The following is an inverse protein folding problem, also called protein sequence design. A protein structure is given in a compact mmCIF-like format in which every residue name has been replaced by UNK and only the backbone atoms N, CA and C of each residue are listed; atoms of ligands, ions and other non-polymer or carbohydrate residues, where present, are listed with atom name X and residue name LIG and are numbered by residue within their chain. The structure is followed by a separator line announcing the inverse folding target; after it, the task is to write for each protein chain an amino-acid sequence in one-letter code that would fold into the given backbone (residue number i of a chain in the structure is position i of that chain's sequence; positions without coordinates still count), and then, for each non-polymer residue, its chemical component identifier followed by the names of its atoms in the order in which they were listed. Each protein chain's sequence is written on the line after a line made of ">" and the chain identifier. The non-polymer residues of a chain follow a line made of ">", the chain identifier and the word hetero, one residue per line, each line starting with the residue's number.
data_IF_258790419478
#
_entry.id   IF_258790419478
#
_cell.length_a   1.000
_cell.length_b   1.000
_cell.length_c   1.000
_cell.angle_alpha   90.00
_cell.angle_beta   90.00
_cell.angle_gamma   90.00
#
_symmetry.space_group_name_H-M   'P 1'
#
loop_
_entity.id
_entity.type
_entity.pdbx_description
1 polymer ?
#
# COMPACT_ATOMS: atom_id res chain seq x y z
N UNK A 1 10.76 -5.77 -14.49
CA UNK A 1 9.07 -6.37 -14.67
C UNK A 1 8.45 -5.96 -13.24
N UNK A 2 7.49 -5.84 -14.14
CA UNK A 2 6.15 -5.22 -13.26
C UNK A 2 5.38 -6.90 -12.71
N UNK A 3 5.69 -7.70 -11.10
CA UNK A 3 4.89 -8.61 -10.37
C UNK A 3 3.27 -8.65 -10.76
N UNK A 4 2.47 -9.30 -10.66
CA UNK A 4 1.25 -9.25 -9.83
C UNK A 4 0.91 -8.23 -8.75
N UNK A 5 -0.22 -7.46 -8.62
CA UNK A 5 -0.28 -6.58 -7.85
C UNK A 5 -1.06 -7.59 -6.91
N UNK A 6 -0.20 -6.44 -5.76
CA UNK A 6 -0.62 -7.48 -4.29
C UNK A 6 -2.16 -6.67 -3.95
N UNK A 7 -3.48 -7.44 -4.12
CA UNK A 7 -4.09 -6.81 -2.63
C UNK A 7 -4.26 -6.88 -1.96
N UNK A 8 -4.37 -5.35 -0.71
CA UNK A 8 -4.17 -5.22 0.46
C UNK A 8 -5.32 -4.54 0.68
N UNK A 9 -6.00 -5.55 1.66
CA UNK A 9 -7.07 -4.85 2.31
C UNK A 9 -7.09 -4.30 3.52
N UNK A 10 -6.98 -2.50 3.57
CA UNK A 10 -7.07 -1.50 4.71
C UNK A 10 -8.32 -1.13 5.53
N UNK A 11 -8.00 -1.86 6.89
CA UNK A 11 -9.56 -1.35 8.08
C UNK A 11 -9.19 -0.27 8.45
N UNK A 12 -10.25 0.89 8.74
CA UNK A 12 -10.27 2.05 9.52
C UNK A 12 -9.24 3.05 8.77
N UNK A 13 -8.95 2.88 6.84
CA UNK A 13 -8.19 3.82 6.37
C UNK A 13 -8.89 5.38 6.16
N UNK A 14 -9.39 5.47 6.98
CA UNK A 14 -10.30 6.83 7.18
C UNK A 14 -9.59 7.71 8.49
N UNK A 15 -9.06 6.50 9.10
CA UNK A 15 -8.71 7.18 10.54
C UNK A 15 -6.99 7.80 10.50
N UNK A 16 -6.40 8.36 11.58
CA UNK A 16 -5.29 9.09 11.72
C UNK A 16 -4.39 8.09 11.36
N UNK A 17 -4.17 6.55 11.70
CA UNK A 17 -3.06 5.43 11.01
C UNK A 17 -3.36 5.42 10.08
N UNK A 18 -4.53 5.02 9.27
CA UNK A 18 -4.94 5.27 7.70
C UNK A 18 -4.22 6.37 6.74
N UNK A 19 -4.81 7.27 7.01
CA UNK A 19 -3.90 8.30 6.42
C UNK A 19 -2.32 8.48 6.32
N UNK A 20 -1.95 8.15 7.06
CA UNK A 20 -0.74 8.47 7.05
C UNK A 20 -0.18 7.04 6.60
N UNK A 21 -0.37 6.03 6.84
CA UNK A 21 -0.13 4.50 6.55
C UNK A 21 -0.10 4.48 4.66
N UNK A 22 -1.28 4.72 4.05
CA UNK A 22 -1.97 4.54 3.02
C UNK A 22 -0.61 5.22 1.85
N UNK A 23 -0.03 6.31 2.18
CA UNK A 23 0.89 6.86 1.37
C UNK A 23 2.06 6.23 1.33
N UNK A 24 2.41 5.31 2.84
CA UNK A 24 3.84 5.04 2.94
C UNK A 24 3.98 3.52 2.03
N UNK A 25 2.49 2.43 2.25
CA UNK A 25 2.41 1.62 1.33
C UNK A 25 2.17 2.06 -0.64
N UNK A 26 1.75 2.88 -0.77
CA UNK A 26 1.39 3.55 -2.14
C UNK A 26 3.44 4.13 -2.99
N UNK A 27 4.08 4.34 -1.78
CA UNK A 27 5.45 4.65 -2.09
C UNK A 27 6.60 3.66 -2.04
N UNK A 28 5.73 2.26 -1.94
CA UNK A 28 6.64 0.98 -2.01
C UNK A 28 7.31 0.26 -0.53
N UNK A 29 6.96 1.98 0.17
CA UNK A 29 8.37 1.18 1.96
C UNK A 29 7.44 0.42 2.32
N UNK A 30 6.86 -0.62 1.89
CA UNK A 30 6.37 -2.49 2.50
C UNK A 30 6.82 -3.18 1.67
N UNK A 31 6.71 -3.26 0.35
CA UNK A 31 6.70 -4.66 -0.19
C UNK A 31 8.15 -4.19 -1.57
N UNK A 32 8.45 -3.25 -1.36
CA UNK A 32 9.40 -2.68 -2.31
C UNK A 32 8.97 -1.31 -3.53
N UNK A 33 9.57 -0.60 -4.09
CA UNK A 33 9.33 0.43 -5.19
C UNK A 33 8.98 -0.33 -6.42
N UNK A 34 9.68 -1.67 -6.45
CA UNK A 34 9.09 -2.31 -7.86
C UNK A 34 7.86 -3.47 -7.88
N UNK A 35 7.17 -3.97 -6.61
CA UNK A 35 6.52 -4.39 -6.16
C UNK A 35 5.17 -3.68 -6.55
N UNK A 36 3.74 -4.05 -7.49
CA UNK A 36 2.41 -3.17 -7.67
C UNK A 36 1.91 -3.29 -6.33
N UNK A 37 0.61 -2.89 -6.18
CA UNK A 37 -0.31 -2.88 -5.05
C UNK A 37 -1.55 -2.62 -5.47
N UNK A 38 -2.80 -2.55 -4.67
CA UNK A 38 -4.19 -2.19 -4.70
C UNK A 38 -4.55 -2.31 -3.87
N UNK A 39 -5.09 -1.26 -3.26
CA UNK A 39 -5.97 -0.91 -1.89
C UNK A 39 -7.64 -0.70 -1.99
#
# INVERSE_FOLDING_TARGET
>A
MSGVPIQVAVTGAAGQIGYSLLFRLASGQMFGPDQPIVL
#
